data_IF_623336486792
#
_entry.id   IF_623336486792
#
_cell.length_a   1.000
_cell.length_b   1.000
_cell.length_c   1.000
_cell.angle_alpha   90.00
_cell.angle_beta   90.00
_cell.angle_gamma   90.00
#
_symmetry.space_group_name_H-M   'P 1'
#
loop_
_entity.id
_entity.type
_entity.pdbx_description
1 polymer ?
#
# COMPACT_ATOMS: atom_id res chain seq x y z
N UNK A 1 -5.03 26.44 -8.65
CA UNK A 1 -3.98 26.77 -7.17
C UNK A 1 -2.98 25.51 -7.32
N UNK A 2 -3.07 24.56 -8.74
CA UNK A 2 -2.18 23.36 -8.52
C UNK A 2 -1.25 23.90 -8.91
N UNK A 3 -0.95 25.49 -9.53
CA UNK A 3 0.47 25.93 -10.16
C UNK A 3 1.32 26.41 -9.44
N UNK A 4 1.12 26.47 -8.58
CA UNK A 4 2.01 27.05 -6.92
C UNK A 4 2.71 26.13 -6.13
N UNK A 5 1.58 24.89 -6.01
CA UNK A 5 2.57 24.05 -5.35
C UNK A 5 3.69 23.06 -6.65
N UNK A 6 3.39 22.55 -7.62
CA UNK A 6 4.06 22.11 -8.63
C UNK A 6 5.51 23.51 -8.60
N UNK A 7 4.58 24.46 -9.06
CA UNK A 7 5.93 25.63 -9.24
C UNK A 7 6.91 25.61 -7.99
N UNK A 8 6.62 25.75 -7.01
CA UNK A 8 7.30 25.65 -5.60
C UNK A 8 7.97 24.02 -5.49
N UNK A 9 7.93 23.32 -5.88
CA UNK A 9 8.96 21.69 -6.28
C UNK A 9 9.39 21.82 -7.62
N UNK A 10 8.83 22.65 -8.45
CA UNK A 10 9.68 22.33 -9.81
C UNK A 10 11.09 23.66 -9.35
N UNK A 11 10.55 24.63 -8.75
CA UNK A 11 11.56 25.77 -8.43
C UNK A 11 12.96 25.66 -7.37
N UNK A 12 12.38 24.78 -6.49
CA UNK A 12 13.07 24.08 -5.49
C UNK A 12 13.46 22.88 -5.88
N UNK A 13 13.25 22.19 -7.10
CA UNK A 13 14.30 20.95 -7.62
C UNK A 13 14.96 21.36 -8.91
N UNK A 14 14.90 22.72 -8.94
CA UNK A 14 15.92 23.39 -10.01
C UNK A 14 17.19 23.66 -9.48
N UNK A 15 17.42 24.16 -8.27
CA UNK A 15 18.69 24.58 -7.13
C UNK A 15 19.22 23.06 -7.23
N UNK A 16 18.53 21.89 -7.51
CA UNK A 16 18.72 20.50 -6.36
C UNK A 16 19.34 20.20 -7.36
N UNK A 17 19.75 19.74 -8.53
CA UNK A 17 19.91 19.28 -9.51
C UNK A 17 21.82 19.21 -10.13
N UNK A 18 22.31 19.22 -8.93
CA UNK A 18 24.10 19.02 -9.29
C UNK A 18 24.73 17.90 -9.21
N UNK A 19 24.04 16.97 -9.05
CA UNK A 19 24.25 15.83 -8.76
C UNK A 19 23.79 14.56 -8.49
N UNK A 20 23.23 13.55 -9.94
CA UNK A 20 22.07 12.82 -9.70
C UNK A 20 22.91 11.69 -8.52
N UNK A 21 23.63 11.61 -9.03
CA UNK A 21 24.77 10.18 -7.94
C UNK A 21 24.87 10.43 -6.65
N UNK A 22 25.20 11.41 -6.25
CA UNK A 22 25.34 12.09 -4.92
C UNK A 22 23.43 12.43 -4.27
N UNK A 23 22.63 12.29 -4.64
CA UNK A 23 21.21 12.53 -4.60
C UNK A 23 20.74 10.86 -4.60
N UNK A 24 21.10 9.79 -5.49
CA UNK A 24 20.39 8.86 -5.38
C UNK A 24 21.47 8.07 -3.97
N UNK A 25 22.13 8.34 -3.47
CA UNK A 25 23.03 8.31 -2.79
C UNK A 25 22.25 8.59 -1.22
N UNK A 26 21.86 9.75 -1.37
CA UNK A 26 21.12 10.45 -0.04
C UNK A 26 19.46 9.59 0.02
N UNK A 27 18.88 9.70 -1.01
CA UNK A 27 17.59 9.41 -0.92
C UNK A 27 17.67 7.64 -0.91
N UNK A 28 19.05 7.44 -1.19
CA UNK A 28 19.33 5.81 -1.01
C UNK A 28 20.14 5.60 -0.09
N UNK A 29 19.61 6.49 1.22
CA UNK A 29 19.54 6.38 2.65
C UNK A 29 18.57 6.12 3.31
N UNK A 30 17.53 6.23 2.46
CA UNK A 30 16.05 6.07 2.56
C UNK A 30 16.07 4.29 3.18
N UNK A 31 17.00 3.67 3.28
CA UNK A 31 17.08 2.51 4.10
C UNK A 31 17.96 3.03 5.49
N UNK A 32 17.16 3.23 6.53
CA UNK A 32 18.23 3.25 7.89
C UNK A 32 18.60 2.00 7.68
N UNK A 33 18.26 0.65 6.86
CA UNK A 33 18.53 -0.43 7.09
C UNK A 33 19.95 -0.36 6.24
N UNK A 34 20.08 0.62 5.14
CA UNK A 34 21.69 0.23 4.49
C UNK A 34 22.42 0.50 5.54
N UNK A 35 22.38 1.72 6.42
CA UNK A 35 23.12 1.82 7.53
C UNK A 35 23.80 0.48 8.24
N UNK A 36 22.58 -0.02 8.81
CA UNK A 36 22.89 -1.51 9.76
C UNK A 36 23.16 -2.71 8.44
N UNK A 37 22.55 -2.76 7.58
CA UNK A 37 22.65 -3.56 6.24
C UNK A 37 24.51 -3.22 5.77
N UNK A 38 24.91 -2.29 5.70
CA UNK A 38 26.43 -2.15 5.47
C UNK A 38 27.28 -3.31 5.91
N UNK A 39 27.01 -3.43 7.06
CA UNK A 39 27.18 -4.38 8.03
C UNK A 39 27.31 -5.96 8.03
N UNK A 40 25.96 -6.33 7.34
CA UNK A 40 25.39 -7.15 6.96
C UNK A 40 26.24 -7.53 5.86
N UNK A 41 26.25 -6.77 4.76
CA UNK A 41 26.70 -6.92 3.76
C UNK A 41 28.38 -6.40 3.43
N UNK A 42 28.96 -6.50 4.34
CA UNK A 42 30.24 -6.56 4.56
C UNK A 42 31.48 -7.75 3.98
N UNK A 43 31.06 -9.04 4.14
CA UNK A 43 31.68 -9.72 3.32
C UNK A 43 31.41 -10.31 1.96
N UNK A 44 30.34 -9.41 1.76
CA UNK A 44 30.13 -9.49 -0.28
C UNK A 44 31.24 -8.79 -0.55
N UNK A 45 31.70 -9.58 -2.41
CA UNK A 45 32.15 -8.76 -3.11
C UNK A 45 31.49 -7.50 -3.80
N UNK A 46 32.56 -6.52 -3.98
CA UNK A 46 31.81 -5.43 -4.03
C UNK A 46 30.84 -5.41 -5.79
N UNK A 47 31.08 -6.16 -6.46
CA UNK A 47 30.08 -6.09 -7.95
C UNK A 47 28.87 -6.60 -7.22
N UNK A 48 28.23 -7.28 -6.43
CA UNK A 48 27.25 -7.68 -5.90
C UNK A 48 26.78 -6.89 -4.97
N UNK A 49 27.47 -6.57 -4.02
CA UNK A 49 26.96 -6.03 -2.99
C UNK A 49 25.88 -4.60 -2.98
N UNK A 50 26.44 -3.77 -4.46
CA UNK A 50 24.90 -2.66 -4.53
C UNK A 50 23.99 -3.61 -5.13
N UNK A 51 23.74 -4.20 -5.75
CA UNK A 51 22.88 -4.71 -6.69
C UNK A 51 21.77 -5.71 -5.67
N UNK A 52 22.71 -6.58 -4.90
CA UNK A 52 22.22 -7.16 -3.60
C UNK A 52 20.99 -6.34 -2.43
N UNK A 53 21.81 -5.49 -1.61
CA UNK A 53 21.08 -4.03 -1.11
C UNK A 53 19.92 -3.55 -1.86
N UNK A 54 20.03 -3.39 -3.30
CA UNK A 54 18.73 -2.92 -3.62
C UNK A 54 17.87 -3.31 -3.54
N UNK A 55 17.48 -5.05 -3.78
CA UNK A 55 16.72 -5.96 -4.26
C UNK A 55 16.18 -6.10 -2.49
N UNK A 56 17.12 -6.12 -1.27
CA UNK A 56 16.73 -5.94 0.01
C UNK A 56 15.91 -5.17 0.82
N UNK A 57 16.59 -3.98 -0.04
CA UNK A 57 16.06 -2.41 0.06
C UNK A 57 15.00 -2.54 -0.43
N UNK A 58 14.19 -2.58 -0.93
CA UNK A 58 13.39 -2.75 -2.50
C UNK A 58 11.85 -3.87 -1.19
N UNK A 59 12.48 -5.04 -1.15
CA UNK A 59 11.46 -6.22 0.31
C UNK A 59 11.66 -5.73 1.42
N UNK A 60 12.22 -5.20 2.32
CA UNK A 60 12.19 -4.63 3.54
C UNK A 60 12.07 -3.55 3.91
N UNK A 61 12.03 -2.14 2.93
CA UNK A 61 11.55 -1.20 3.25
C UNK A 61 10.16 -0.93 3.52
N UNK A 62 9.49 -1.01 3.52
CA UNK A 62 7.89 -1.26 3.42
C UNK A 62 7.70 -1.58 5.33
N UNK A 63 8.15 -2.31 5.47
CA UNK A 63 8.72 -3.02 7.32
C UNK A 63 9.24 -1.86 7.98
N UNK A 64 10.09 -1.31 7.59
CA UNK A 64 10.94 -0.35 8.18
C UNK A 64 10.10 0.65 8.39
N UNK A 65 9.12 1.11 7.45
CA UNK A 65 7.85 2.15 7.84
C UNK A 65 6.88 1.63 8.60
N UNK A 66 6.84 0.38 8.70
CA UNK A 66 5.66 -0.53 9.67
C UNK A 66 6.20 0.06 11.26
N UNK A 67 7.77 -0.60 11.30
CA UNK A 67 8.09 -0.38 12.53
C UNK A 67 7.93 1.61 12.98
N UNK A 68 8.24 1.95 12.23
CA UNK A 68 8.25 3.82 12.35
C UNK A 68 6.76 3.70 12.99
N UNK A 69 5.77 3.15 12.18
CA UNK A 69 4.03 3.65 12.26
C UNK A 69 3.46 2.89 13.45
N UNK A 70 4.39 2.11 14.17
CA UNK A 70 3.96 1.04 15.02
C UNK A 70 4.17 2.40 16.46
N UNK A 71 5.16 3.25 16.79
CA UNK A 71 5.20 4.01 17.74
C UNK A 71 4.46 4.82 17.50
N UNK A 72 3.46 5.04 16.63
CA UNK A 72 2.81 6.44 16.60
C UNK A 72 1.42 6.35 17.02
N UNK A 73 1.30 7.07 17.86
CA UNK A 73 -0.55 7.22 18.10
C UNK A 73 -1.40 7.01 17.19
N UNK A 74 -2.95 6.13 17.19
CA UNK A 74 -3.72 5.13 16.31
C UNK A 74 -4.44 6.84 16.70
N UNK A 75 -4.87 6.84 15.35
CA UNK A 75 -6.17 8.30 15.21
C UNK A 75 -6.66 7.52 13.76
N UNK A 76 -8.10 7.02 13.89
CA UNK A 76 -9.01 6.66 13.00
C UNK A 76 -8.80 8.22 11.97
N UNK A 77 -8.55 7.71 10.59
CA UNK A 77 -9.09 8.26 9.27
C UNK A 77 -10.76 7.94 8.91
N UNK A 78 -11.19 7.16 9.66
CA UNK A 78 -12.46 7.31 9.52
C UNK A 78 -13.36 6.44 8.19
N UNK A 79 -12.53 5.13 7.77
CA UNK A 79 -12.28 4.55 6.75
C UNK A 79 -12.01 5.52 5.10
N UNK A 80 -11.04 6.84 5.01
CA UNK A 80 -10.19 6.75 4.47
C UNK A 80 -8.75 7.04 4.12
N UNK A 81 -8.28 5.93 5.32
CA UNK A 81 -6.88 6.15 5.33
C UNK A 81 -6.57 4.88 4.38
N UNK A 82 -7.26 3.81 3.61
CA UNK A 82 -6.76 2.09 2.96
C UNK A 82 -6.63 3.06 1.54
N UNK A 83 -7.07 3.87 1.05
CA UNK A 83 -6.74 4.38 -0.12
C UNK A 83 -6.94 5.16 -0.51
N UNK A 84 -5.71 6.37 -1.05
CA UNK A 84 -5.31 7.56 -1.89
C UNK A 84 -7.06 7.43 -2.94
N UNK A 85 -6.40 7.19 -3.40
CA UNK A 85 -7.82 6.78 -4.89
C UNK A 85 -9.04 6.66 -4.49
N UNK A 86 -9.63 6.11 -3.22
CA UNK A 86 -11.15 6.12 -2.77
C UNK A 86 -11.03 7.36 -2.44
N UNK A 87 -10.34 7.85 -1.23
CA UNK A 87 -10.78 9.30 -0.86
C UNK A 87 -10.73 10.42 -1.42
N UNK A 88 -9.77 10.57 -2.54
CA UNK A 88 -9.91 11.74 -3.46
C UNK A 88 -10.97 11.72 -4.33
N UNK A 89 -11.62 10.57 -4.91
CA UNK A 89 -12.75 10.27 -5.79
C UNK A 89 -13.48 10.32 -5.10
N UNK A 90 -14.02 10.04 -3.62
CA UNK A 90 -15.36 9.87 -3.04
C UNK A 90 -15.41 11.51 -2.41
N UNK A 91 -14.25 11.86 -1.88
CA UNK A 91 -14.39 13.48 -1.60
C UNK A 91 -15.11 14.21 -2.75
N UNK A 92 -14.80 14.40 -3.77
CA UNK A 92 -14.43 14.88 -5.05
C UNK A 92 -15.75 14.71 -5.26
N UNK A 93 -16.73 13.55 -5.81
CA UNK A 93 -17.49 12.86 -6.07
C UNK A 93 -19.20 14.02 -4.99
N UNK A 94 -18.89 13.64 -3.10
CA UNK A 94 -19.78 14.43 -2.48
C UNK A 94 -19.41 15.93 -2.52
N UNK A 95 -18.56 16.56 -2.66
CA UNK A 95 -18.39 17.82 -2.98
C UNK A 95 -17.67 18.42 -1.82
N UNK A 96 -16.90 17.54 -1.17
CA UNK A 96 -16.14 17.75 0.24
C UNK A 96 -14.38 17.72 0.26
N UNK A 97 -14.17 17.95 -1.03
CA UNK A 97 -12.27 18.09 -1.43
C UNK A 97 -11.84 18.51 -0.14
N UNK A 98 -12.45 19.87 0.72
CA UNK A 98 -11.79 20.62 1.55
C UNK A 98 -11.07 20.04 2.69
N UNK A 99 -12.07 18.68 2.85
CA UNK A 99 -11.67 17.83 4.03
C UNK A 99 -10.61 16.96 3.86
N UNK A 100 -9.72 16.57 2.26
CA UNK A 100 -8.87 15.72 2.36
C UNK A 100 -7.71 15.75 2.95
N UNK A 101 -7.59 16.78 2.97
CA UNK A 101 -5.70 17.37 3.92
C UNK A 101 -5.86 16.85 5.83
N UNK A 102 -7.05 17.40 6.46
CA UNK A 102 -7.30 16.69 7.03
C UNK A 102 -7.31 15.05 7.79
N UNK A 103 -7.94 14.50 6.84
CA UNK A 103 -8.24 12.96 6.56
C UNK A 103 -6.84 12.56 6.78
N UNK A 104 -5.95 13.26 5.38
CA UNK A 104 -4.76 12.36 5.29
C UNK A 104 -3.90 12.71 6.54
N UNK A 105 -3.70 13.78 7.24
CA UNK A 105 -2.69 14.12 8.10
C UNK A 105 -3.03 12.73 9.79
N UNK A 106 -4.14 12.62 9.54
CA UNK A 106 -4.86 11.22 10.78
C UNK A 106 -4.20 9.83 9.96
N UNK A 107 -3.54 9.30 8.58
CA UNK A 107 -2.76 8.57 8.62
C UNK A 107 -1.77 8.53 9.09
N UNK A 108 -1.32 7.07 9.68
CA UNK A 108 0.25 6.61 9.67
C UNK A 108 1.06 7.20 8.68
N UNK A 109 0.85 7.20 7.16
CA UNK A 109 1.60 7.54 6.29
C UNK A 109 1.65 9.12 6.70
N UNK A 110 1.15 10.14 6.92
CA UNK A 110 1.58 10.95 7.24
C UNK A 110 2.52 11.34 8.13
N UNK A 111 1.64 10.93 9.51
CA UNK A 111 2.60 10.86 10.72
C UNK A 111 3.93 10.19 10.64
N UNK A 112 4.27 9.51 9.70
CA UNK A 112 5.66 9.11 9.49
C UNK A 112 6.61 9.89 8.51
N UNK A 113 5.89 10.54 8.07
CA UNK A 113 6.46 11.55 7.00
C UNK A 113 7.83 12.34 7.47
N UNK A 114 6.93 12.99 8.83
CA UNK A 114 8.32 13.87 9.59
C UNK A 114 9.57 13.32 10.25
N UNK A 115 9.12 11.71 10.17
CA UNK A 115 10.55 10.86 10.52
C UNK A 115 11.35 10.72 9.46
N UNK A 116 11.26 11.34 8.01
CA UNK A 116 11.84 10.90 6.91
C UNK A 116 11.28 10.02 6.56
N UNK A 117 10.22 9.38 6.43
CA UNK A 117 8.91 8.36 5.39
C UNK A 117 8.26 9.58 4.62
N UNK A 118 9.35 9.50 3.50
CA UNK A 118 8.62 11.09 2.77
C UNK A 118 7.47 9.77 1.33
N UNK A 119 5.83 9.78 1.93
CA UNK A 119 4.94 9.74 1.04
C UNK A 119 5.15 9.57 -0.34
N UNK A 120 5.12 8.53 -1.40
CA UNK A 120 5.13 8.72 -2.78
C UNK A 120 6.91 8.69 -2.93
N UNK A 121 7.64 8.39 -2.35
CA UNK A 121 9.54 8.59 -2.51
C UNK A 121 8.87 6.72 -2.64
N UNK A 122 8.69 6.66 -1.18
CA UNK A 122 8.70 5.13 -0.69
C UNK A 122 7.71 4.25 -0.59
N UNK A 123 7.48 3.01 -0.52
CA UNK A 123 6.30 2.11 -0.44
C UNK A 123 5.97 2.02 1.02
N UNK A 124 5.08 2.60 1.73
CA UNK A 124 4.25 2.31 2.67
C UNK A 124 3.91 0.52 2.57
N UNK A 125 3.40 -0.43 3.25
CA UNK A 125 3.08 -1.38 3.76
C UNK A 125 1.45 -1.67 3.39
N UNK A 126 1.13 -2.98 2.69
CA UNK A 126 -0.24 -2.53 3.25
C UNK A 126 -1.06 -2.18 4.59
N UNK A 127 0.15 -3.17 5.73
CA UNK A 127 -0.39 -2.49 7.17
C UNK A 127 -0.30 -1.50 7.66
N UNK A 128 0.05 -0.21 6.96
CA UNK A 128 0.10 0.88 7.17
C UNK A 128 -1.08 1.77 6.42
N UNK A 129 -1.65 1.22 5.58
CA UNK A 129 -3.03 1.72 5.16
C UNK A 129 -3.97 1.22 5.71
N UNK A 130 -3.89 -0.11 6.02
CA UNK A 130 -4.88 -0.43 6.58
C UNK A 130 -5.15 0.07 8.12
N UNK A 131 -4.04 0.38 9.06
CA UNK A 131 -3.94 0.63 10.10
C UNK A 131 -4.20 1.90 10.31
N UNK A 132 -4.18 2.65 9.12
CA UNK A 132 -4.75 4.11 9.19
C UNK A 132 -6.51 4.56 9.78
N UNK A 133 -6.70 3.04 9.40
CA UNK A 133 -8.60 3.79 9.50
C UNK A 133 -8.65 2.18 11.20
N UNK A 134 -8.40 0.92 10.97
CA UNK A 134 -8.88 0.42 12.09
C UNK A 134 -7.30 -0.39 13.07
N UNK A 135 -6.46 0.76 13.00
CA UNK A 135 -5.14 0.24 13.94
C UNK A 135 -4.85 -1.19 13.69
N UNK A 136 -3.37 -1.27 14.21
CA UNK A 136 -2.73 -2.43 14.05
C UNK A 136 -3.69 -3.45 14.34
N UNK A 137 -3.90 -3.72 15.61
CA UNK A 137 -4.59 -4.81 16.43
C UNK A 137 -6.15 -5.12 15.45
N UNK A 138 -7.13 -4.09 14.66
CA UNK A 138 -7.19 -4.13 13.61
C UNK A 138 -6.98 -5.14 12.18
N UNK A 139 -6.02 -4.77 11.68
CA UNK A 139 -5.42 -4.77 10.83
C UNK A 139 -4.93 -6.51 10.78
N UNK A 140 -4.40 -7.04 11.73
CA UNK A 140 -4.40 -8.44 11.97
C UNK A 140 -5.80 -8.98 11.55
N UNK A 141 -6.82 -8.49 12.14
CA UNK A 141 -8.11 -9.11 12.16
C UNK A 141 -8.55 -9.13 10.95
N UNK A 142 -8.04 -7.99 9.86
CA UNK A 142 -8.10 -7.81 8.73
C UNK A 142 -7.47 -8.84 7.50
N UNK A 143 -6.25 -9.01 7.57
CA UNK A 143 -5.43 -10.45 7.39
C UNK A 143 -6.12 -11.47 7.42
N UNK A 144 -6.72 -11.47 8.23
CA UNK A 144 -7.50 -13.31 8.95
C UNK A 144 -8.66 -13.32 7.65
N UNK A 145 -9.68 -11.97 8.00
CA UNK A 145 -10.24 -12.01 7.15
C UNK A 145 -10.29 -12.24 5.34
N UNK A 146 -9.05 -11.45 4.80
CA UNK A 146 -8.63 -11.63 3.67
C UNK A 146 -8.06 -13.01 3.21
N UNK A 147 -7.93 -13.59 4.46
CA UNK A 147 -6.69 -15.10 4.31
C UNK A 147 -8.42 -16.33 4.53
N UNK A 148 -9.36 -15.81 4.94
CA UNK A 148 -10.26 -17.01 4.55
C UNK A 148 -11.33 -16.62 3.32
N UNK A 149 -11.34 -15.17 2.75
CA UNK A 149 -11.47 -15.06 1.18
C UNK A 149 -10.74 -15.47 0.32
N UNK A 150 -9.52 -15.58 0.50
CA UNK A 150 -8.53 -16.42 -0.01
C UNK A 150 -8.71 -17.68 -0.46
N UNK A 151 -8.96 -18.64 0.77
CA UNK A 151 -9.08 -19.77 0.47
C UNK A 151 -10.38 -20.00 0.20
N UNK A 152 -11.58 -19.39 -0.21
CA UNK A 152 -12.52 -19.43 -0.27
C UNK A 152 -12.80 -19.53 -1.99
N UNK A 153 -12.05 -18.33 -2.39
CA UNK A 153 -12.20 -17.82 -3.69
C UNK A 153 -11.23 -19.20 -4.29
N UNK A 154 -9.84 -19.49 -3.93
CA UNK A 154 -9.26 -20.83 -4.39
C UNK A 154 -10.54 -21.83 -4.71
N UNK A 155 -10.95 -21.93 -3.59
CA UNK A 155 -11.69 -23.79 -3.31
C UNK A 155 -12.84 -23.17 -5.30
N UNK A 156 -13.45 -22.05 -4.70
CA UNK A 156 -14.78 -21.88 -5.48
C UNK A 156 -14.46 -21.93 -7.49
N UNK A 157 -12.72 -21.73 -7.75
CA UNK A 157 -12.29 -21.66 -8.29
C UNK A 157 -12.08 -23.18 -9.13
N UNK A 158 -11.62 -24.13 -8.52
CA UNK A 158 -11.59 -25.50 -8.54
C UNK A 158 -12.72 -26.57 -8.66
N UNK A 159 -13.76 -25.79 -7.55
CA UNK A 159 -15.18 -27.01 -7.46
C UNK A 159 -16.32 -26.18 -8.28
N UNK A 160 -16.51 -24.73 -8.25
CA UNK A 160 -17.47 -24.12 -8.77
C UNK A 160 -17.45 -23.86 -10.02
N UNK A 161 -16.29 -23.95 -10.64
CA UNK A 161 -15.41 -23.13 -11.97
C UNK A 161 -16.01 -21.61 -11.99
N UNK A 162 -16.44 -21.06 -10.95
CA UNK A 162 -16.73 -19.38 -11.53
C UNK A 162 -15.32 -18.87 -11.63
N UNK A 163 -15.68 -18.30 -12.49
CA UNK A 163 -14.66 -17.23 -13.01
C UNK A 163 -14.46 -15.86 -11.96
N UNK A 164 -15.87 -15.82 -11.70
CA UNK A 164 -15.26 -13.95 -10.75
C UNK A 164 -14.70 -14.82 -9.53
N UNK A 165 -15.04 -16.04 -9.14
CA UNK A 165 -13.85 -16.46 -7.69
C UNK A 165 -12.70 -16.86 -8.47
N UNK A 166 -12.11 -16.94 -9.96
CA UNK A 166 -10.81 -17.51 -10.42
C UNK A 166 -10.03 -15.47 -10.31
N UNK A 167 -10.22 -14.83 -10.33
CA UNK A 167 -10.36 -13.11 -11.05
C UNK A 167 -9.78 -12.84 -9.49
N UNK A 168 -11.24 -12.76 -8.48
CA UNK A 168 -10.72 -12.51 -7.12
C UNK A 168 -9.56 -13.66 -6.45
N UNK A 169 -9.38 -14.89 -6.72
CA UNK A 169 -8.11 -15.54 -6.24
C UNK A 169 -7.28 -14.69 -6.64
N UNK A 170 -6.75 -14.35 -8.17
CA UNK A 170 -5.96 -13.88 -8.25
C UNK A 170 -5.33 -12.53 -8.08
N UNK A 171 -6.75 -11.65 -7.63
CA UNK A 171 -6.23 -10.40 -6.96
C UNK A 171 -5.90 -10.86 -5.57
N UNK A 172 -6.37 -11.40 -4.85
CA UNK A 172 -5.87 -11.60 -3.56
C UNK A 172 -4.24 -12.42 -3.80
N UNK A 173 -4.16 -13.47 -4.55
CA UNK A 173 -2.56 -13.07 -4.66
C UNK A 173 -1.48 -12.54 -4.83
N UNK A 174 -2.19 -11.15 -6.03
CA UNK A 174 -1.16 -9.94 -6.20
C UNK A 174 -1.34 -9.06 -4.78
N UNK A 175 -2.00 -9.08 -3.95
CA UNK A 175 -2.27 -8.76 -2.12
C UNK A 175 -1.18 -8.64 -1.63
N UNK A 176 -1.35 -10.12 -1.83
CA UNK A 176 -0.55 -11.07 -0.43
C UNK A 176 0.81 -10.47 -0.97
N UNK A 177 1.10 -10.95 -2.22
CA UNK A 177 2.20 -11.08 -2.51
C UNK A 177 2.68 -9.10 -2.65
N UNK A 178 2.18 -8.28 -2.35
CA UNK A 178 2.56 -6.71 -2.19
C UNK A 178 2.38 -6.13 -1.24
N UNK A 179 1.49 -7.38 0.42
CA UNK A 179 1.53 -6.83 1.43
C UNK A 179 3.00 -6.31 2.39
N UNK A 180 4.20 -6.71 1.70
CA UNK A 180 5.47 -5.75 2.33
C UNK A 180 5.65 -4.56 1.66
N UNK A 181 4.95 -4.37 0.40
CA UNK A 181 4.87 -3.24 -0.46
C UNK A 181 4.41 -1.99 -0.43
N UNK A 182 3.01 -2.39 -0.38
CA UNK A 182 1.91 -0.80 -0.68
C UNK A 182 0.81 -2.42 -0.94
N UNK A 183 -0.39 -1.33 -0.62
CA UNK A 183 -1.81 -1.71 -0.94
C UNK A 183 -2.46 -1.47 -2.39
N UNK A 184 -1.38 -2.68 -3.20
CA UNK A 184 -1.48 -2.29 -4.35
C UNK A 184 -2.97 -2.72 -5.42
N UNK A 185 -3.54 -3.48 -4.79
CA UNK A 185 -4.89 -2.98 -5.09
C UNK A 185 -6.27 -2.25 -4.84
N UNK A 186 -5.90 -1.52 -4.00
CA UNK A 186 -6.80 -0.19 -3.62
C UNK A 186 -5.58 1.34 -3.97
N UNK A 187 -4.65 1.50 -4.57
CA UNK A 187 -4.04 2.31 -4.64
C UNK A 187 -4.33 2.62 -6.10
N UNK A 188 -4.35 2.15 -6.89
CA UNK A 188 -5.13 2.95 -8.30
C UNK A 188 -6.43 2.44 -8.79
N UNK A 189 -7.07 3.91 -9.58
CA UNK A 189 -8.39 3.32 -9.71
C UNK A 189 -8.55 1.74 -10.65
N UNK A 190 -8.11 0.87 -11.43
CA UNK A 190 -8.23 0.16 -12.14
C UNK A 190 -7.79 -1.02 -11.44
N UNK A 191 -6.95 -1.19 -10.42
CA UNK A 191 -7.20 -2.01 -9.54
C UNK A 191 -8.41 -2.04 -8.31
N UNK A 192 -8.64 -0.71 -8.22
CA UNK A 192 -9.89 -0.50 -7.00
C UNK A 192 -10.90 -0.81 -7.85
N UNK A 193 -11.40 -0.72 -8.94
CA UNK A 193 -12.31 -0.69 -9.66
C UNK A 193 -12.55 -2.81 -10.06
N UNK A 194 -11.65 -3.14 -10.53
CA UNK A 194 -11.24 -4.28 -10.92
C UNK A 194 -11.52 -5.50 -9.67
N UNK A 195 -10.74 -5.19 -8.35
CA UNK A 195 -11.21 -5.70 -7.30
C UNK A 195 -12.81 -5.69 -6.62
N UNK A 196 -13.03 -4.68 -6.67
CA UNK A 196 -14.13 -4.16 -5.96
C UNK A 196 -15.38 -4.77 -6.63
N UNK A 197 -15.72 -4.65 -8.15
CA UNK A 197 -16.76 -4.93 -8.96
C UNK A 197 -16.38 -6.88 -9.11
N UNK A 198 -15.42 -7.31 -8.80
CA UNK A 198 -15.31 -8.54 -8.93
C UNK A 198 -15.50 -9.57 -7.95
N UNK A 199 -15.07 -8.68 -6.32
CA UNK A 199 -15.81 -9.33 -5.48
C UNK A 199 -17.07 -9.04 -5.24
N UNK A 200 -17.92 -7.87 -5.72
CA UNK A 200 -19.35 -7.74 -6.14
C UNK A 200 -19.30 -8.89 -6.60
N UNK A 201 -19.37 -9.06 -7.82
CA UNK A 201 -20.02 -10.03 -8.87
C UNK A 201 -19.67 -11.20 -7.84
N UNK A 202 -18.87 -11.82 -7.19
CA UNK A 202 -18.75 -13.34 -7.21
C UNK A 202 -18.90 -13.11 -5.67
N UNK A 203 -19.56 -12.40 -4.80
CA UNK A 203 -20.52 -12.89 -3.87
C UNK A 203 -21.95 -13.08 -4.20
N UNK A 204 -22.46 -12.19 -5.49
CA UNK A 204 -23.83 -12.20 -6.12
C UNK A 204 -24.08 -13.63 -7.00
N UNK A 205 -23.23 -14.52 -7.57
CA UNK A 205 -23.06 -15.44 -8.10
C UNK A 205 -22.97 -16.21 -6.53
N UNK A 206 -22.74 -16.47 -5.59
CA UNK A 206 -23.04 -17.58 -4.58
C UNK A 206 -24.36 -17.46 -4.52
N UNK A 207 -24.89 -16.35 -4.22
CA UNK A 207 -26.47 -16.11 -4.27
C UNK A 207 -27.82 -16.74 -4.58
N UNK A 208 -26.84 -16.93 -6.02
CA UNK A 208 -27.81 -16.98 -7.03
C UNK A 208 -27.54 -18.86 -7.65
N UNK A 209 -27.01 -19.30 -6.67
CA UNK A 209 -26.20 -20.50 -6.85
C UNK A 209 -26.85 -21.51 -5.85
N UNK A 210 -26.79 -20.93 -4.48
CA UNK A 210 -27.48 -21.32 -3.53
C UNK A 210 -29.01 -21.45 -3.66
N UNK A 211 -30.02 -20.49 -4.49
CA UNK A 211 -31.58 -20.49 -4.45
C UNK A 211 -31.46 -21.72 -5.74
N UNK A 212 -30.65 -21.90 -6.72
CA UNK A 212 -30.74 -23.08 -7.72
C UNK A 212 -30.48 -24.75 -7.15
N UNK A 213 -29.98 -24.81 -6.17
CA UNK A 213 -29.86 -25.72 -6.06
C UNK A 213 -31.19 -25.94 -4.27
N UNK A 214 -31.56 -25.40 -4.16
CA UNK A 214 -32.67 -25.29 -3.02
C UNK A 214 -34.01 -25.20 -4.04
N UNK A 215 -34.46 -25.59 -5.22
CA UNK A 215 -35.87 -25.91 -5.87
C UNK A 215 -35.10 -27.13 -6.87
#
# INVERSE_FOLDING_TARGET
MNNRIEKDYFESTGEILKDPDSEMLEYGKFSSAIEKEKNIFSWLPNKIKSPLMYITSYLTHGYMGLSMAMEEKFTSSYGFGFSTFFRHNFLKIIGKTEIEEKLYERTYMNKIHSKGWYTGMVWSSFFIFSASDIGFVGTLVLVLIIGYFFAISWKDTLVSKNAFACICFFNFCTMICYFSANNQLFQSGEFFMSTTVYLFLWAMSKTTLFKKVKN
#
